data_IF_799826772194
#
_entry.id   IF_799826772194
#
_cell.length_a   1.000
_cell.length_b   1.000
_cell.length_c   1.000
_cell.angle_alpha   90.00
_cell.angle_beta   90.00
_cell.angle_gamma   90.00
#
_symmetry.space_group_name_H-M   'P 1'
#
loop_
_entity.id
_entity.type
_entity.pdbx_description
1 polymer ?
#
# COMPACT_ATOMS: atom_id res chain seq x y z
N UNK A 1 7.00 -4.92 34.67
CA UNK A 1 5.88 -5.26 34.38
C UNK A 1 5.26 -3.85 33.54
N UNK A 2 5.34 -2.30 34.24
CA UNK A 2 4.91 -1.76 33.38
C UNK A 2 5.31 -1.17 31.86
N UNK A 3 6.37 -1.81 31.22
CA UNK A 3 7.17 -1.45 29.99
C UNK A 3 6.74 -2.38 29.11
N UNK A 4 6.79 -4.22 29.54
CA UNK A 4 6.13 -5.21 28.80
C UNK A 4 4.39 -4.65 28.32
N UNK A 5 4.03 -4.07 29.22
CA UNK A 5 2.55 -3.67 28.79
C UNK A 5 2.40 -2.76 28.22
N UNK A 6 3.09 -2.07 28.05
CA UNK A 6 3.36 -0.44 26.93
C UNK A 6 3.61 -0.93 25.49
N UNK A 7 4.50 -1.95 25.38
CA UNK A 7 5.13 -2.58 23.90
C UNK A 7 4.29 -3.43 23.40
N UNK A 8 2.75 -3.88 24.27
CA UNK A 8 2.44 -5.15 23.55
C UNK A 8 0.97 -4.29 23.16
N UNK A 9 0.66 -2.90 24.23
CA UNK A 9 -0.01 -1.93 23.15
C UNK A 9 1.04 -1.36 21.73
N UNK A 10 2.03 -1.14 21.42
CA UNK A 10 2.11 -1.02 20.47
C UNK A 10 1.79 -1.81 18.89
N UNK A 11 1.61 -2.64 18.93
CA UNK A 11 1.36 -3.81 17.98
C UNK A 11 -0.25 -3.37 17.41
N UNK A 12 -0.54 -2.58 17.73
CA UNK A 12 -1.92 -2.19 16.88
C UNK A 12 -1.81 -0.25 16.07
N UNK A 13 -0.23 0.48 16.78
CA UNK A 13 -0.12 1.50 16.02
C UNK A 13 1.02 1.99 15.66
N UNK A 14 1.37 2.21 14.19
CA UNK A 14 2.52 2.88 14.03
C UNK A 14 2.75 3.91 14.18
N UNK A 15 2.07 4.91 14.95
CA UNK A 15 1.41 6.37 14.97
C UNK A 15 2.13 6.85 16.47
N UNK A 16 2.64 5.84 16.81
CA UNK A 16 3.36 6.51 17.99
C UNK A 16 4.57 6.19 19.13
N UNK A 17 5.27 5.91 17.99
CA UNK A 17 7.41 5.86 18.03
C UNK A 17 7.52 7.20 19.08
N UNK A 18 7.02 8.28 18.97
CA UNK A 18 7.35 9.90 19.80
C UNK A 18 7.35 9.22 21.14
N UNK A 19 5.93 8.60 21.37
CA UNK A 19 5.31 8.69 23.10
C UNK A 19 6.69 7.74 23.57
N UNK A 20 6.80 6.66 23.01
CA UNK A 20 7.20 5.45 23.68
C UNK A 20 8.78 6.37 23.82
N UNK A 21 9.79 6.88 22.91
CA UNK A 21 10.94 7.47 22.81
C UNK A 21 11.15 8.53 23.74
N UNK A 22 9.76 9.17 23.84
CA UNK A 22 10.34 10.31 25.12
C UNK A 22 9.68 9.96 26.68
N UNK A 23 9.31 8.51 26.75
CA UNK A 23 8.75 7.74 27.76
C UNK A 23 9.91 7.32 28.17
N UNK A 24 11.32 6.58 27.32
CA UNK A 24 12.42 6.29 27.32
C UNK A 24 13.35 6.80 27.88
N UNK A 25 13.34 7.68 27.36
CA UNK A 25 14.46 9.16 27.47
C UNK A 25 14.27 9.75 28.76
N UNK A 26 13.37 9.95 29.22
CA UNK A 26 13.12 10.31 30.69
C UNK A 26 12.82 9.35 31.74
N UNK A 27 13.02 7.96 31.43
CA UNK A 27 13.11 6.71 32.21
C UNK A 27 14.77 6.37 32.62
N UNK A 28 15.46 6.70 31.26
CA UNK A 28 16.77 6.10 31.19
C UNK A 28 17.59 6.95 31.26
N UNK A 29 17.48 8.41 30.91
CA UNK A 29 18.07 9.52 30.92
C UNK A 29 18.97 9.53 29.50
N UNK A 30 18.71 8.94 28.79
CA UNK A 30 19.05 9.35 27.27
C UNK A 30 18.61 10.30 26.73
N UNK A 31 19.60 11.12 25.42
CA UNK A 31 19.03 12.30 24.79
C UNK A 31 17.66 11.50 24.10
N UNK A 32 16.66 12.25 23.74
CA UNK A 32 15.23 11.87 22.66
C UNK A 32 16.49 12.24 21.54
N UNK A 33 16.30 11.08 20.54
CA UNK A 33 16.96 10.92 18.83
C UNK A 33 16.27 12.04 18.03
N UNK A 34 17.41 12.25 17.18
CA UNK A 34 16.89 12.94 15.90
C UNK A 34 15.48 12.08 15.12
N UNK A 35 15.10 12.52 14.28
CA UNK A 35 13.69 11.39 13.72
C UNK A 35 14.67 10.48 12.92
N UNK A 36 15.38 10.85 12.52
CA UNK A 36 16.36 9.92 11.38
C UNK A 36 17.34 8.51 12.42
N UNK A 37 17.19 8.83 13.79
CA UNK A 37 17.96 7.56 14.71
C UNK A 37 16.79 6.59 15.39
N UNK A 38 15.92 7.15 15.41
CA UNK A 38 14.50 6.72 16.31
C UNK A 38 14.66 5.47 16.08
N UNK A 39 14.38 4.72 14.88
CA UNK A 39 14.28 3.26 15.16
C UNK A 39 15.55 3.04 15.29
N UNK A 40 16.78 3.09 15.26
CA UNK A 40 18.52 2.52 15.25
C UNK A 40 18.30 2.60 17.24
N UNK A 41 17.91 4.14 17.95
CA UNK A 41 17.46 4.08 19.05
C UNK A 41 16.94 3.09 20.22
N UNK A 42 15.55 2.80 19.40
CA UNK A 42 14.15 2.03 19.94
C UNK A 42 15.42 0.37 19.74
N UNK A 43 15.81 0.05 18.29
CA UNK A 43 16.23 -1.24 18.57
C UNK A 43 17.33 -1.30 19.69
N UNK A 44 18.22 -0.46 19.51
CA UNK A 44 19.59 -1.27 20.64
C UNK A 44 18.66 -0.94 22.16
N UNK A 45 17.21 -0.12 22.43
CA UNK A 45 17.17 -0.50 23.68
C UNK A 45 16.07 -1.51 23.80
N UNK A 46 15.37 -2.35 22.84
CA UNK A 46 15.02 -3.56 23.20
C UNK A 46 15.89 -4.67 23.33
N UNK A 47 17.24 -4.54 22.42
CA UNK A 47 18.49 -5.60 22.44
C UNK A 47 18.87 -5.42 23.97
N UNK A 48 18.87 -4.36 24.74
CA UNK A 48 19.34 -4.22 25.92
C UNK A 48 18.50 -4.61 27.00
N UNK A 49 17.32 -4.89 26.62
CA UNK A 49 16.12 -5.63 27.01
C UNK A 49 15.96 -7.50 27.30
N UNK A 50 16.91 -7.74 26.05
CA UNK A 50 16.55 -8.84 25.30
C UNK A 50 15.16 -9.00 24.58
N UNK A 51 14.47 -7.88 24.72
CA UNK A 51 13.49 -7.77 23.52
C UNK A 51 13.32 -7.97 22.25
N UNK A 52 12.99 -8.72 21.32
CA UNK A 52 13.09 -8.82 20.01
C UNK A 52 11.81 -7.71 18.98
N UNK A 53 12.13 -6.48 18.72
CA UNK A 53 11.05 -5.81 18.19
C UNK A 53 10.83 -6.19 16.91
N UNK A 54 9.38 -6.86 16.93
CA UNK A 54 8.86 -7.00 16.01
C UNK A 54 8.38 -6.60 14.74
N UNK A 55 8.79 -4.82 15.02
CA UNK A 55 8.41 -3.86 14.48
C UNK A 55 9.79 -3.27 13.29
N UNK A 56 11.25 -3.65 13.78
CA UNK A 56 12.06 -3.25 13.02
C UNK A 56 12.51 -4.28 12.07
N UNK A 57 11.73 -5.02 11.70
CA UNK A 57 11.62 -5.50 9.90
C UNK A 57 10.63 -5.13 9.55
N UNK A 58 10.49 -3.68 9.05
CA UNK A 58 9.65 -3.73 7.68
C UNK A 58 9.96 -4.14 6.89
N UNK A 59 9.68 -5.11 7.02
CA UNK A 59 9.97 -6.33 5.19
C UNK A 59 9.45 -5.40 4.29
N UNK A 60 10.11 -4.68 3.23
CA UNK A 60 9.75 -4.16 2.20
C UNK A 60 8.23 -5.04 1.58
N UNK A 61 7.17 -4.56 1.92
CA UNK A 61 6.06 -5.60 1.32
C UNK A 61 6.86 -6.10 -0.07
N UNK A 62 6.63 -7.13 -0.52
CA UNK A 62 7.38 -7.89 -1.90
C UNK A 62 6.29 -6.65 -2.65
N UNK A 63 7.42 -6.22 -4.03
CA UNK A 63 7.10 -5.63 -4.79
C UNK A 63 6.58 -6.80 -5.43
N UNK A 64 5.03 -6.64 -5.59
CA UNK A 64 4.04 -7.68 -5.89
C UNK A 64 4.66 -8.17 -7.43
N UNK A 65 5.26 -9.62 -7.44
CA UNK A 65 5.92 -9.79 -8.78
C UNK A 65 5.36 -10.08 -9.87
N UNK A 66 3.95 -10.37 -9.58
CA UNK A 66 2.50 -10.12 -10.94
C UNK A 66 3.64 -9.09 -11.77
N UNK A 67 3.19 -7.44 -11.60
CA UNK A 67 3.56 -6.41 -12.11
C UNK A 67 4.80 -6.37 -12.94
N UNK A 68 6.07 -7.15 -12.82
CA UNK A 68 6.85 -7.19 -13.21
C UNK A 68 7.27 -8.46 -14.25
N UNK A 69 6.41 -9.70 -14.32
CA UNK A 69 6.34 -10.45 -14.92
C UNK A 69 6.01 -10.01 -16.56
N UNK A 70 6.41 -10.70 -18.37
CA UNK A 70 6.78 -10.08 -18.91
C UNK A 70 4.98 -10.13 -19.75
N UNK A 71 4.48 -11.32 -19.53
CA UNK A 71 2.81 -11.41 -19.18
C UNK A 71 2.20 -9.79 -19.15
N UNK A 72 1.99 -9.71 -17.73
CA UNK A 72 0.85 -8.31 -17.10
C UNK A 72 1.74 -7.60 -18.03
N UNK A 73 3.65 -7.10 -18.37
CA UNK A 73 3.91 -5.76 -19.21
C UNK A 73 2.76 -5.84 -20.23
N UNK A 74 3.23 -7.30 -21.24
CA UNK A 74 2.72 -6.95 -22.22
C UNK A 74 1.29 -6.70 -22.46
N UNK A 75 0.55 -7.53 -21.78
CA UNK A 75 -1.32 -7.60 -21.54
C UNK A 75 -1.76 -6.11 -20.97
N UNK A 76 -0.85 -5.11 -20.17
CA UNK A 76 -1.01 -4.08 -20.01
C UNK A 76 -0.72 -2.86 -21.11
N UNK A 77 0.48 -3.16 -21.80
CA UNK A 77 0.54 -2.66 -22.78
C UNK A 77 -0.53 -2.71 -23.97
N UNK A 78 -1.07 -4.00 -23.59
CA UNK A 78 -2.13 -4.36 -25.14
C UNK A 78 -3.99 -3.63 -24.71
N UNK A 79 -4.06 -2.87 -23.53
CA UNK A 79 -4.88 -2.55 -22.99
C UNK A 79 -4.81 -1.00 -23.04
N UNK A 80 -3.59 -0.58 -23.10
CA UNK A 80 -3.31 0.63 -23.59
C UNK A 80 -3.44 0.94 -25.13
N UNK A 81 -3.38 0.31 -25.80
CA UNK A 81 -3.36 0.53 -27.43
C UNK A 81 -4.90 0.33 -27.52
N UNK A 82 -5.40 -0.47 -27.01
CA UNK A 82 -7.27 -1.48 -27.41
C UNK A 82 -7.92 0.12 -26.96
N UNK A 83 -8.28 0.70 -25.64
CA UNK A 83 -8.78 1.04 -24.94
C UNK A 83 -8.54 2.96 -24.88
N UNK A 84 -7.04 3.40 -25.15
CA UNK A 84 -6.83 4.55 -25.54
C UNK A 84 -6.05 4.87 -23.77
N UNK A 85 -5.49 6.11 -23.68
CA UNK A 85 -5.18 6.45 -22.69
C UNK A 85 -5.87 7.78 -21.87
N UNK A 86 -7.18 6.91 -21.95
CA UNK A 86 -8.54 7.73 -21.00
C UNK A 86 -8.93 7.01 -19.51
N UNK A 87 -9.46 7.54 -19.03
CA UNK A 87 -9.99 6.92 -17.44
C UNK A 87 -11.29 6.58 -18.17
N UNK A 88 -11.77 4.97 -18.17
CA UNK A 88 -13.05 4.64 -18.37
C UNK A 88 -14.42 5.41 -17.44
N UNK A 89 -13.80 5.69 -15.95
CA UNK A 89 -14.92 5.89 -15.36
C UNK A 89 -14.94 7.76 -15.31
N UNK A 90 -14.02 8.41 -15.18
CA UNK A 90 -14.17 9.91 -15.44
C UNK A 90 -14.56 10.68 -16.71
N UNK A 91 -13.76 9.87 -17.41
CA UNK A 91 -13.07 10.44 -18.65
C UNK A 91 -12.09 11.46 -19.03
N UNK A 92 -11.04 11.76 -18.02
CA UNK A 92 -10.05 12.67 -17.87
C UNK A 92 -8.75 11.55 -18.76
N UNK A 93 -8.18 12.79 -19.46
CA UNK A 93 -6.99 12.23 -19.98
C UNK A 93 -5.26 12.36 -19.16
N UNK A 94 -5.69 13.30 -18.46
CA UNK A 94 -4.91 13.94 -17.18
C UNK A 94 -3.76 13.46 -16.47
N UNK A 95 -2.99 13.03 -16.19
CA UNK A 95 -2.42 12.38 -15.04
C UNK A 95 -1.86 10.84 -15.59
N UNK A 96 -1.28 9.87 -14.01
CA UNK A 96 -0.99 9.09 -14.51
C UNK A 96 -2.33 7.90 -14.81
N UNK A 97 -2.43 7.32 -16.04
CA UNK A 97 -3.40 6.25 -16.32
C UNK A 97 -2.92 4.47 -15.48
N UNK A 98 -3.76 4.07 -14.99
CA UNK A 98 -3.22 2.97 -14.55
C UNK A 98 -4.53 1.60 -15.80
N UNK A 99 -3.83 0.64 -15.66
CA UNK A 99 -4.56 -0.87 -15.82
C UNK A 99 -4.93 -1.54 -14.95
N UNK A 100 -6.48 -1.38 -14.42
CA UNK A 100 -7.18 -2.13 -13.21
C UNK A 100 -7.84 -3.24 -13.76
N UNK A 101 -8.23 -3.92 -12.81
CA UNK A 101 -8.62 -5.26 -12.97
C UNK A 101 -10.20 -4.83 -12.38
N UNK A 102 -11.34 -5.30 -13.23
CA UNK A 102 -12.66 -5.32 -13.07
C UNK A 102 -12.89 -6.00 -11.60
N UNK A 103 -12.59 -7.61 -12.30
CA UNK A 103 -12.50 -8.49 -10.32
C UNK A 103 -11.38 -7.97 -10.24
N UNK A 104 -11.08 -7.44 -8.94
CA UNK A 104 -10.10 -8.08 -8.40
C UNK A 104 -8.79 -8.92 -8.05
N UNK A 105 -7.67 -8.68 -8.72
CA UNK A 105 -6.70 -10.08 -8.64
C UNK A 105 -6.73 -10.81 -7.17
N UNK A 106 -6.45 -10.12 -5.59
CA UNK A 106 -6.69 -10.31 -4.69
C UNK A 106 -8.26 -11.24 -4.23
N UNK A 107 -8.56 -11.77 -5.41
CA UNK A 107 -10.44 -12.03 -4.91
C UNK A 107 -10.52 -12.87 -6.05
N UNK A 108 -9.89 -12.85 -6.97
CA UNK A 108 -10.25 -13.26 -8.76
C UNK A 108 -8.56 -13.64 -9.54
N UNK A 109 -7.62 -14.49 -9.00
CA UNK A 109 -6.49 -14.69 -9.78
C UNK A 109 -6.60 -15.17 -10.86
N UNK A 110 -7.71 -16.29 -10.70
CA UNK A 110 -7.73 -16.73 -12.40
C UNK A 110 -7.91 -16.01 -13.36
N UNK A 111 -8.01 -14.25 -13.27
CA UNK A 111 -8.78 -13.68 -14.44
C UNK A 111 -7.51 -12.90 -13.87
N UNK A 112 -6.40 -12.93 -13.94
CA UNK A 112 -5.69 -11.61 -13.27
C UNK A 112 -4.73 -11.27 -14.94
N UNK A 113 -4.94 -12.32 -15.53
CA UNK A 113 -4.07 -12.24 -17.13
C UNK A 113 -5.40 -11.97 -18.15
N UNK A 114 -6.68 -12.15 -18.12
CA UNK A 114 -7.81 -12.32 -18.59
C UNK A 114 -7.74 -10.44 -19.11
N UNK A 115 -7.92 -10.51 -20.80
CA UNK A 115 -8.07 -9.37 -21.45
C UNK A 115 -9.65 -8.46 -20.89
N UNK A 116 -10.29 -9.37 -21.21
CA UNK A 116 -11.99 -9.03 -20.70
C UNK A 116 -12.14 -8.34 -19.41
N UNK A 117 -11.21 -9.01 -18.33
CA UNK A 117 -11.20 -8.24 -17.12
C UNK A 117 -10.20 -6.96 -16.78
N UNK A 118 -10.16 -6.06 -17.72
CA UNK A 118 -9.20 -4.65 -17.63
C UNK A 118 -9.52 -3.49 -18.05
N UNK A 119 -9.77 -2.60 -17.36
CA UNK A 119 -10.05 -1.34 -17.44
C UNK A 119 -8.93 -0.13 -17.46
N UNK A 120 -9.20 1.02 -18.22
CA UNK A 120 -8.08 1.77 -18.10
C UNK A 120 -8.76 2.75 -16.80
N UNK A 121 -7.76 3.48 -15.63
CA UNK A 121 -8.75 4.17 -14.85
C UNK A 121 -7.67 5.20 -14.45
N UNK A 122 -7.94 6.69 -14.18
CA UNK A 122 -6.69 7.05 -13.53
C UNK A 122 -6.73 6.88 -11.91
N UNK A 123 -5.21 7.64 -11.35
CA UNK A 123 -5.45 7.31 -10.13
C UNK A 123 -6.41 7.51 -9.18
N UNK A 124 -6.97 8.57 -8.98
CA UNK A 124 -8.29 8.92 -7.99
C UNK A 124 -9.31 7.92 -8.35
N UNK A 125 -9.66 7.33 -9.60
CA UNK A 125 -10.84 6.53 -9.63
C UNK A 125 -10.44 5.06 -9.52
N UNK A 126 -8.93 4.59 -9.84
CA UNK A 126 -8.68 3.32 -9.38
C UNK A 126 -8.56 3.18 -7.91
N UNK A 127 -8.13 4.26 -7.13
CA UNK A 127 -8.09 3.89 -5.60
C UNK A 127 -9.48 4.60 -4.65
N UNK A 128 -10.65 5.11 -5.40
CA UNK A 128 -11.67 4.81 -4.89
C UNK A 128 -12.78 3.73 -5.46
N UNK A 129 -12.45 2.79 -6.37
CA UNK A 129 -12.56 1.46 -6.64
C UNK A 129 -12.00 0.56 -5.44
N UNK A 130 -10.60 0.46 -5.43
CA UNK A 130 -9.91 -0.31 -4.65
C UNK A 130 -10.55 -1.93 -4.92
N UNK A 131 -10.02 -2.60 -3.96
CA UNK A 131 -10.91 -3.89 -4.03
C UNK A 131 -12.00 -4.17 -4.03
N UNK A 132 -12.85 -3.07 -3.22
CA UNK A 132 -14.23 -2.75 -2.94
C UNK A 132 -15.28 -2.88 -3.45
N UNK A 133 -15.45 -2.77 -5.03
CA UNK A 133 -15.90 -2.57 -6.27
C UNK A 133 -15.64 -3.21 -7.62
N UNK A 134 -16.51 -4.19 -8.15
CA UNK A 134 -15.93 -4.58 -9.52
C UNK A 134 -17.18 -4.03 -10.57
N UNK A 135 -16.97 -2.93 -10.67
CA UNK A 135 -17.84 -2.01 -11.64
C UNK A 135 -16.79 -2.06 -12.89
N UNK A 136 -17.62 -2.50 -14.16
CA UNK A 136 -17.08 -2.24 -15.80
C UNK A 136 -17.12 -0.67 -15.91
N UNK A 137 -16.37 0.16 -16.14
CA UNK A 137 -16.95 1.17 -16.75
C UNK A 137 -16.90 1.78 -18.47
N UNK A 138 -16.61 0.71 -19.27
CA UNK A 138 -16.09 0.25 -20.24
C UNK A 138 -17.53 0.84 -21.54
N UNK A 139 -18.55 0.40 -21.08
CA UNK A 139 -19.52 0.22 -21.64
C UNK A 139 -20.25 1.89 -21.66
N UNK A 140 -19.75 2.56 -20.26
CA UNK A 140 -21.17 3.85 -19.65
C UNK A 140 -20.56 4.76 -20.87
N UNK A 141 -21.54 5.50 -21.81
CA UNK A 141 -21.84 6.72 -22.25
C UNK A 141 -22.77 7.20 -21.06
N UNK A 142 -22.07 7.71 -20.13
CA UNK A 142 -23.01 8.47 -19.11
C UNK A 142 -23.93 9.33 -19.72
N UNK A 143 -25.34 9.47 -19.50
CA UNK A 143 -26.57 10.18 -20.11
C UNK A 143 -26.44 11.43 -18.74
N UNK A 144 -25.93 12.79 -19.58
CA UNK A 144 -25.51 13.81 -18.86
C UNK A 144 -26.91 14.13 -17.68
N UNK A 145 -26.69 13.99 -16.03
CA UNK A 145 -27.47 14.42 -15.46
C UNK A 145 -27.39 16.38 -15.89
#
# INVERSE_FOLDING_TARGET
MRIRNHLSLYDECHRKIRGILQYISNQTGWPYPPKEERDVFLQRYCEQLGINPHWSRSEKKPTNEFYLTKEWRALRYRAFEEYGRKCHCCRTTEGVMHVDHIKPRSTHPSLELEFSNLQILCEACNIGKSNRYETDWRGHEQVKH
#
